data_IF_980792893296
#
_entry.id   IF_980792893296
#
_cell.length_a   1.000
_cell.length_b   1.000
_cell.length_c   1.000
_cell.angle_alpha   90.00
_cell.angle_beta   90.00
_cell.angle_gamma   90.00
#
_symmetry.space_group_name_H-M   'P 1'
#
loop_
_entity.id
_entity.type
_entity.pdbx_description
1 polymer ?
#
# COMPACT_ATOMS: atom_id res chain seq x y z
N UNK A 1 -48.09 2.61 26.24
CA UNK A 1 -48.97 3.17 27.93
C UNK A 1 -48.28 2.26 29.17
N UNK A 2 -47.66 1.24 29.05
CA UNK A 2 -46.71 0.57 29.60
C UNK A 2 -45.26 1.63 30.20
N UNK A 3 -44.60 1.89 29.55
CA UNK A 3 -43.20 2.41 29.94
C UNK A 3 -43.57 3.91 30.31
N UNK A 4 -44.95 4.45 30.38
CA UNK A 4 -44.98 5.55 30.72
C UNK A 4 -45.83 5.42 32.47
N UNK A 5 -46.01 4.38 32.31
CA UNK A 5 -46.32 4.39 33.65
C UNK A 5 -44.76 4.19 34.80
N UNK A 6 -44.33 2.83 33.96
CA UNK A 6 -43.03 2.40 34.48
C UNK A 6 -41.87 3.75 34.91
N UNK A 7 -42.03 4.88 33.95
CA UNK A 7 -40.82 5.88 33.92
C UNK A 7 -41.26 6.97 35.79
N UNK A 8 -42.90 6.81 35.59
CA UNK A 8 -43.57 7.46 36.31
C UNK A 8 -43.40 6.96 38.16
N UNK A 9 -43.33 5.49 37.88
CA UNK A 9 -43.56 4.73 39.44
C UNK A 9 -41.60 4.60 39.59
N UNK A 10 -40.61 4.86 38.62
CA UNK A 10 -39.51 4.83 38.80
C UNK A 10 -39.22 6.24 39.50
N UNK A 11 -39.34 7.21 39.10
CA UNK A 11 -39.39 8.89 39.09
C UNK A 11 -40.07 8.73 40.82
N UNK A 12 -40.70 8.39 41.23
CA UNK A 12 -41.19 8.33 42.72
C UNK A 12 -40.63 7.60 43.54
N UNK A 13 -39.77 6.83 43.46
CA UNK A 13 -39.20 5.57 43.98
C UNK A 13 -37.57 5.81 44.22
N UNK A 14 -37.14 6.78 44.27
CA UNK A 14 -35.66 7.10 43.86
C UNK A 14 -35.11 8.30 43.13
N UNK A 15 -35.25 9.29 42.45
CA UNK A 15 -35.02 9.99 41.30
C UNK A 15 -33.98 9.26 40.41
N UNK A 16 -33.48 10.69 39.87
CA UNK A 16 -32.65 10.08 38.40
C UNK A 16 -31.48 9.27 38.52
N UNK A 17 -30.84 9.43 39.79
CA UNK A 17 -29.90 7.86 40.40
C UNK A 17 -30.29 6.80 39.89
N UNK A 18 -31.44 6.36 40.13
CA UNK A 18 -31.90 4.92 40.33
C UNK A 18 -32.16 4.26 38.77
N UNK A 19 -32.48 5.53 37.73
CA UNK A 19 -32.62 5.47 36.25
C UNK A 19 -30.64 5.48 35.77
N UNK A 20 -30.51 6.05 36.24
CA UNK A 20 -28.88 5.99 35.68
C UNK A 20 -28.27 5.19 35.93
N UNK A 21 -28.40 4.44 37.28
CA UNK A 21 -28.04 3.35 37.62
C UNK A 21 -28.35 1.99 36.78
N UNK A 22 -29.50 1.58 36.65
CA UNK A 22 -30.30 0.67 35.40
C UNK A 22 -29.89 0.92 33.98
N UNK A 23 -29.63 2.04 33.88
CA UNK A 23 -28.90 2.06 32.35
C UNK A 23 -27.60 1.83 32.58
N UNK A 24 -26.66 1.73 33.42
CA UNK A 24 -25.06 2.01 33.36
C UNK A 24 -25.24 0.09 33.67
N UNK A 25 -26.03 -0.37 34.61
CA UNK A 25 -25.92 -1.61 34.74
C UNK A 25 -26.42 -2.62 33.44
N UNK A 26 -27.15 -2.12 32.26
CA UNK A 26 -27.87 -2.41 31.16
C UNK A 26 -26.96 -2.33 30.18
N UNK A 27 -26.11 -1.10 30.48
CA UNK A 27 -24.78 -0.81 29.17
C UNK A 27 -23.96 -1.57 29.24
N UNK A 28 -23.42 -2.17 30.48
CA UNK A 28 -22.22 -3.24 30.76
C UNK A 28 -22.00 -4.52 30.15
N UNK A 29 -22.97 -5.12 30.01
CA UNK A 29 -22.85 -6.32 29.01
C UNK A 29 -23.04 -5.90 27.56
N UNK A 30 -23.57 -4.94 27.17
CA UNK A 30 -23.23 -4.57 25.36
C UNK A 30 -21.89 -4.04 25.59
N UNK A 31 -21.31 -3.51 25.98
CA UNK A 31 -20.59 -2.79 26.17
C UNK A 31 -19.09 -4.20 26.31
N UNK A 32 -19.44 -5.46 26.56
CA UNK A 32 -18.40 -6.43 26.62
C UNK A 32 -18.43 -7.02 25.02
N UNK A 33 -19.80 -7.34 24.53
CA UNK A 33 -20.23 -7.69 23.01
C UNK A 33 -19.43 -6.57 22.17
N UNK A 34 -19.91 -5.19 22.46
CA UNK A 34 -19.15 -4.67 21.42
C UNK A 34 -17.49 -4.51 21.43
N UNK A 35 -16.88 -4.81 22.59
CA UNK A 35 -15.21 -5.10 22.80
C UNK A 35 -15.03 -6.68 22.36
N UNK A 36 -15.85 -7.47 22.04
CA UNK A 36 -15.67 -8.45 21.31
C UNK A 36 -15.55 -8.49 19.98
N UNK A 37 -16.39 -7.66 19.64
CA UNK A 37 -16.52 -7.82 17.94
C UNK A 37 -15.57 -6.27 17.57
N UNK A 38 -15.12 -5.61 18.34
CA UNK A 38 -14.29 -4.56 17.76
C UNK A 38 -13.07 -5.70 17.89
N UNK A 39 -12.46 -6.48 18.81
CA UNK A 39 -11.16 -6.87 18.69
C UNK A 39 -11.17 -8.71 17.10
N UNK A 40 -12.72 -9.04 17.21
CA UNK A 40 -13.15 -9.72 16.17
C UNK A 40 -12.50 -9.57 14.91
N UNK A 41 -13.51 -7.88 14.72
CA UNK A 41 -13.45 -7.05 13.65
C UNK A 41 -11.69 -6.70 13.55
N UNK A 42 -10.73 -6.30 14.51
CA UNK A 42 -8.95 -5.90 14.07
C UNK A 42 -8.59 -7.41 14.13
N UNK A 43 -8.61 -8.62 14.44
CA UNK A 43 -8.27 -10.03 13.80
C UNK A 43 -8.49 -10.32 12.59
N UNK A 44 -9.94 -10.29 11.77
CA UNK A 44 -10.59 -10.22 10.85
C UNK A 44 -9.15 -9.41 9.77
N UNK A 45 -9.32 -7.96 10.40
CA UNK A 45 -8.20 -7.07 9.19
C UNK A 45 -7.23 -7.43 9.34
N UNK A 46 -6.54 -7.57 10.00
CA UNK A 46 -5.28 -8.29 10.14
C UNK A 46 -5.08 -9.32 9.28
N UNK A 47 -6.15 -10.43 9.25
CA UNK A 47 -6.06 -11.42 8.46
C UNK A 47 -5.97 -10.86 6.95
N UNK A 48 -7.40 -10.24 6.53
CA UNK A 48 -7.54 -9.93 5.43
C UNK A 48 -6.38 -9.03 5.05
N UNK A 49 -5.78 -8.04 5.44
CA UNK A 49 -4.34 -7.36 5.13
C UNK A 49 -3.50 -8.48 4.80
N UNK A 50 -3.01 -10.04 4.99
CA UNK A 50 -2.25 -10.97 4.83
C UNK A 50 -2.98 -12.05 3.55
N UNK A 51 -4.27 -11.98 3.14
CA UNK A 51 -4.84 -13.02 2.62
C UNK A 51 -5.20 -12.00 1.43
N UNK A 52 -5.49 -10.40 1.45
CA UNK A 52 -5.63 -9.55 0.13
C UNK A 52 -4.66 -9.64 -0.80
N UNK A 53 -3.58 -10.10 -0.35
CA UNK A 53 -2.12 -10.12 -1.15
C UNK A 53 -1.88 -10.55 -2.31
N UNK A 54 -3.08 -12.03 -2.39
CA UNK A 54 -2.78 -13.14 -3.31
C UNK A 54 -4.39 -13.30 -4.40
N UNK A 55 -5.25 -13.09 -3.94
CA UNK A 55 -6.60 -12.74 -4.76
C UNK A 55 -6.67 -11.50 -5.25
N UNK A 56 -6.85 -10.11 -4.67
CA UNK A 56 -6.92 -8.97 -5.27
C UNK A 56 -5.54 -8.83 -6.54
N UNK A 57 -4.95 -9.11 -5.94
CA UNK A 57 -3.80 -9.71 -7.12
C UNK A 57 -4.04 -10.03 -8.85
N UNK A 58 -5.06 -10.60 -8.70
CA UNK A 58 -5.66 -11.01 -10.12
C UNK A 58 -6.43 -10.79 -10.74
N UNK A 59 -7.42 -9.65 -9.67
CA UNK A 59 -8.04 -8.32 -10.59
C UNK A 59 -7.55 -7.05 -10.69
N UNK A 60 -6.80 -6.58 -9.98
CA UNK A 60 -6.31 -5.12 -10.53
C UNK A 60 -5.35 -5.42 -11.54
N UNK A 61 -4.66 -7.05 -12.19
CA UNK A 61 -4.01 -7.21 -13.49
C UNK A 61 -4.60 -6.49 -14.70
N UNK A 62 -6.38 -6.94 -14.69
CA UNK A 62 -6.88 -6.71 -15.64
C UNK A 62 -6.94 -5.04 -15.90
N UNK A 63 -6.67 -4.07 -15.05
CA UNK A 63 -7.23 -2.56 -15.57
C UNK A 63 -5.74 -1.91 -15.27
N UNK A 64 -4.81 -2.10 -15.20
CA UNK A 64 -3.42 -1.59 -15.41
C UNK A 64 -3.39 -1.84 -17.36
N UNK A 65 -3.41 -0.65 -17.77
CA UNK A 65 -2.23 -0.61 -19.11
C UNK A 65 -2.83 -1.42 -20.43
N UNK A 66 -4.19 -0.23 -20.84
CA UNK A 66 -4.40 -1.16 -22.42
C UNK A 66 -3.64 -0.39 -23.25
N UNK A 67 -2.56 0.07 -23.28
CA UNK A 67 -1.46 0.82 -23.96
C UNK A 67 0.41 0.02 -23.51
N UNK A 68 0.50 -1.47 -23.59
CA UNK A 68 1.97 -1.45 -24.31
C UNK A 68 1.68 -3.42 -24.43
N UNK A 69 2.51 -2.97 -25.61
CA UNK A 69 3.04 -4.54 -26.19
C UNK A 69 2.26 -5.73 -26.41
N UNK A 70 2.47 -6.05 -27.57
CA UNK A 70 2.25 -7.89 -27.86
C UNK A 70 3.12 -8.99 -27.20
N UNK A 71 4.05 -8.18 -26.16
CA UNK A 71 4.63 -8.97 -25.08
C UNK A 71 3.98 -9.70 -24.31
N UNK A 72 3.24 -8.74 -22.97
CA UNK A 72 2.66 -8.74 -22.43
C UNK A 72 2.71 -10.22 -21.96
N UNK A 73 1.70 -11.25 -22.71
CA UNK A 73 1.41 -12.21 -22.26
C UNK A 73 1.88 -13.17 -22.49
N UNK A 74 2.81 -13.26 -23.11
CA UNK A 74 4.53 -13.81 -23.09
C UNK A 74 5.03 -14.27 -21.62
N UNK A 75 5.17 -13.17 -21.47
CA UNK A 75 5.94 -12.89 -20.65
C UNK A 75 5.07 -12.89 -19.16
N UNK A 76 3.89 -12.74 -19.19
CA UNK A 76 3.03 -13.33 -18.28
C UNK A 76 3.07 -14.85 -18.07
N UNK A 77 2.94 -15.34 -19.13
CA UNK A 77 3.09 -16.81 -19.22
C UNK A 77 4.80 -17.37 -19.04
N UNK A 78 5.43 -17.02 -19.11
CA UNK A 78 7.14 -17.21 -18.33
C UNK A 78 6.78 -16.94 -17.15
N UNK A 79 6.12 -15.54 -16.43
CA UNK A 79 6.39 -15.44 -15.11
C UNK A 79 5.52 -16.87 -14.31
N UNK A 80 4.69 -17.25 -15.21
CA UNK A 80 3.59 -18.70 -14.38
C UNK A 80 3.89 -19.84 -14.77
N UNK A 81 5.32 -20.12 -15.81
CA UNK A 81 6.15 -21.41 -16.14
C UNK A 81 7.37 -21.67 -15.80
N UNK A 82 7.94 -20.30 -15.56
CA UNK A 82 9.25 -19.90 -15.58
C UNK A 82 9.80 -20.41 -14.13
N UNK A 83 10.85 -21.10 -13.63
CA UNK A 83 11.41 -21.59 -12.40
C UNK A 83 12.74 -20.65 -12.33
N UNK A 84 13.30 -19.91 -12.74
CA UNK A 84 14.63 -19.06 -12.86
C UNK A 84 15.41 -19.71 -12.15
N UNK A 85 16.74 -19.77 -12.10
CA UNK A 85 17.88 -19.78 -10.84
C UNK A 85 17.93 -18.20 -10.56
N UNK A 86 18.66 -18.47 -9.36
CA UNK A 86 19.40 -17.07 -8.54
C UNK A 86 20.55 -16.21 -9.46
N UNK A 87 21.32 -17.03 -10.37
CA UNK A 87 22.48 -16.26 -11.23
C UNK A 87 21.64 -15.56 -12.26
N UNK A 88 20.63 -16.24 -12.81
CA UNK A 88 19.56 -15.31 -14.06
C UNK A 88 18.94 -14.49 -13.66
N UNK A 89 17.94 -14.42 -12.67
CA UNK A 89 17.41 -13.31 -12.03
C UNK A 89 17.99 -11.63 -11.68
N UNK A 90 19.78 -12.63 -10.79
CA UNK A 90 20.36 -11.12 -10.28
C UNK A 90 21.01 -10.43 -11.52
N UNK A 91 21.34 -11.55 -12.63
CA UNK A 91 21.97 -11.05 -13.73
C UNK A 91 21.26 -9.92 -14.31
N UNK A 92 19.69 -10.28 -14.67
CA UNK A 92 18.75 -9.49 -14.84
C UNK A 92 18.80 -7.89 -14.10
N UNK A 93 18.26 -8.09 -13.10
CA UNK A 93 18.43 -6.90 -11.72
C UNK A 93 19.91 -6.14 -12.35
N UNK A 94 21.03 -6.42 -12.78
CA UNK A 94 22.49 -6.10 -12.97
C UNK A 94 22.42 -5.08 -14.09
N UNK A 95 22.16 -5.88 -15.46
CA UNK A 95 21.92 -5.81 -16.72
C UNK A 95 20.93 -5.25 -17.14
N UNK A 96 19.58 -5.52 -16.26
CA UNK A 96 18.81 -4.74 -17.56
C UNK A 96 17.96 -3.95 -16.56
N UNK A 97 17.69 -3.85 -15.40
CA UNK A 97 16.82 -2.96 -13.86
C UNK A 97 17.69 -1.99 -13.83
N UNK A 98 19.24 -2.06 -13.62
CA UNK A 98 19.82 -1.29 -13.23
C UNK A 98 19.88 0.01 -14.34
N UNK A 99 20.23 -0.38 -15.34
CA UNK A 99 20.60 0.73 -16.75
C UNK A 99 19.15 1.73 -16.57
N UNK A 100 18.27 0.55 -16.26
CA UNK A 100 16.81 1.30 -16.75
C UNK A 100 16.54 2.32 -15.79
N UNK A 101 16.72 2.18 -14.82
CA UNK A 101 16.64 3.14 -13.75
C UNK A 101 17.59 4.12 -13.43
N UNK A 102 18.89 3.88 -13.82
CA UNK A 102 19.56 4.70 -14.41
C UNK A 102 19.49 5.70 -15.52
N UNK A 103 18.38 5.19 -16.34
CA UNK A 103 17.86 6.33 -17.42
C UNK A 103 17.02 7.38 -17.10
N UNK A 104 15.92 6.45 -16.56
CA UNK A 104 14.94 7.66 -15.81
C UNK A 104 15.67 8.59 -14.69
N UNK A 105 16.59 7.90 -13.84
CA UNK A 105 17.31 8.70 -12.91
C UNK A 105 17.89 10.40 -13.70
N UNK A 106 18.13 10.33 -15.11
CA UNK A 106 19.29 11.34 -15.63
C UNK A 106 17.77 12.15 -16.17
N UNK A 107 17.01 11.27 -16.66
CA UNK A 107 15.87 12.09 -17.16
C UNK A 107 15.12 12.78 -15.99
N UNK A 108 15.05 12.85 -15.12
CA UNK A 108 14.53 13.23 -13.82
C UNK A 108 15.56 14.35 -13.05
N UNK A 109 16.47 13.88 -13.47
CA UNK A 109 17.72 14.78 -12.60
C UNK A 109 17.66 15.97 -13.66
N UNK A 110 17.84 15.84 -15.00
CA UNK A 110 17.76 16.82 -16.03
C UNK A 110 16.44 17.86 -15.53
N UNK A 111 15.24 17.53 -15.71
CA UNK A 111 13.95 17.88 -14.92
C UNK A 111 14.19 18.70 -13.61
N UNK A 112 15.16 18.49 -12.90
CA UNK A 112 14.97 19.36 -11.28
C UNK A 112 14.38 18.64 -10.45
N UNK A 113 14.44 17.18 -11.12
CA UNK A 113 13.78 16.25 -9.85
C UNK A 113 14.97 15.46 -9.04
N UNK A 114 14.90 15.50 -7.67
CA UNK A 114 16.04 14.91 -6.80
C UNK A 114 16.03 13.18 -7.02
N UNK A 115 15.88 12.29 -7.77
CA UNK A 115 15.96 11.53 -8.05
C UNK A 115 17.59 10.36 -7.77
N UNK A 116 17.38 9.47 -7.05
CA UNK A 116 18.18 8.69 -7.08
C UNK A 116 18.45 7.50 -7.03
N UNK A 117 19.53 6.50 -7.70
CA UNK A 117 19.69 5.23 -8.06
C UNK A 117 20.46 4.79 -6.77
N UNK A 118 20.17 3.33 -6.41
CA UNK A 118 20.80 2.80 -5.31
C UNK A 118 21.09 1.27 -5.47
N UNK A 119 22.19 0.40 -5.81
CA UNK A 119 22.39 -0.75 -5.85
C UNK A 119 22.71 -1.40 -4.43
N UNK A 120 22.10 -2.36 -3.90
CA UNK A 120 22.81 -3.55 -2.94
C UNK A 120 22.78 -4.55 -3.53
N UNK A 121 24.15 -5.05 -3.48
CA UNK A 121 24.65 -6.21 -4.55
C UNK A 121 24.68 -7.03 -3.64
N UNK A 122 24.89 -6.75 -2.30
CA UNK A 122 24.81 -8.22 -1.31
C UNK A 122 23.70 -8.63 -1.17
N UNK A 123 22.23 -7.87 -1.25
CA UNK A 123 20.65 -7.90 -0.86
C UNK A 123 20.28 -8.36 -2.60
N UNK A 124 21.14 -8.13 -3.45
CA UNK A 124 20.50 -8.85 -4.72
C UNK A 124 19.07 -7.66 -4.99
N UNK A 125 19.61 -6.00 -4.76
CA UNK A 125 18.73 -5.35 -4.50
C UNK A 125 18.85 -4.04 -5.82
N UNK A 126 17.98 -3.78 -6.40
CA UNK A 126 18.13 -2.19 -6.76
C UNK A 126 16.81 -1.28 -6.67
N UNK A 127 17.12 -0.20 -6.26
CA UNK A 127 16.02 1.09 -6.31
C UNK A 127 16.33 2.76 -6.92
N UNK A 128 15.10 3.25 -7.36
CA UNK A 128 15.15 4.65 -7.42
C UNK A 128 14.57 5.46 -6.94
N UNK A 129 14.47 5.93 -5.68
CA UNK A 129 13.76 7.16 -5.39
C UNK A 129 13.98 8.45 -5.83
N UNK A 130 13.03 9.21 -5.14
CA UNK A 130 12.72 10.76 -5.08
C UNK A 130 12.21 11.26 -3.99
N UNK A 131 12.94 12.02 -3.97
CA UNK A 131 12.35 12.50 -2.20
C UNK A 131 12.45 14.50 -2.39
N UNK A 132 11.31 14.96 -2.46
CA UNK A 132 10.81 16.34 -2.36
C UNK A 132 10.67 16.81 -0.91
N UNK A 133 11.44 18.11 -0.60
CA UNK A 133 11.17 18.57 0.68
C UNK A 133 9.37 18.15 1.01
N UNK A 134 8.98 18.29 2.43
CA UNK A 134 7.60 18.34 2.93
C UNK A 134 6.93 17.05 2.12
N UNK A 135 7.19 16.25 1.66
CA UNK A 135 6.49 15.15 0.80
C UNK A 135 6.76 14.01 0.75
N UNK A 136 5.92 12.97 0.37
CA UNK A 136 6.72 11.12 0.44
C UNK A 136 7.30 11.17 -0.88
N UNK A 137 7.99 10.48 -0.38
CA UNK A 137 9.15 9.84 -1.12
C UNK A 137 8.71 8.81 -2.14
N UNK A 138 8.83 9.01 -3.02
CA UNK A 138 8.70 8.30 -4.26
C UNK A 138 9.25 6.54 -4.14
N UNK A 139 9.60 5.77 -4.06
CA UNK A 139 10.49 4.82 -4.33
C UNK A 139 9.69 3.51 -5.08
N UNK A 140 10.70 3.19 -6.17
CA UNK A 140 10.64 1.64 -6.92
C UNK A 140 11.78 1.26 -6.59
N UNK A 141 11.45 -0.20 -6.22
CA UNK A 141 12.62 -0.85 -5.54
C UNK A 141 12.27 -2.20 -5.84
N UNK A 142 13.29 -2.91 -6.14
CA UNK A 142 13.65 -4.16 -7.15
C UNK A 142 14.25 -5.39 -6.50
N UNK A 143 13.74 -5.83 -6.16
CA UNK A 143 14.49 -6.86 -4.83
C UNK A 143 14.26 -8.33 -5.46
N UNK A 144 15.91 -9.07 -5.47
CA UNK A 144 15.86 -10.29 -6.18
C UNK A 144 15.04 -11.27 -4.58
N UNK A 145 14.16 -12.15 -4.95
CA UNK A 145 13.07 -12.98 -3.63
C UNK A 145 13.55 -14.28 -4.07
N UNK A 146 13.89 -15.19 -3.31
CA UNK A 146 13.65 -16.97 -3.06
C UNK A 146 11.71 -17.33 -2.71
N UNK A 147 11.47 -18.05 -3.19
CA UNK A 147 10.43 -19.19 -2.81
C UNK A 147 10.75 -20.40 -3.46
N UNK A 148 9.98 -21.06 -2.63
CA UNK A 148 9.90 -22.62 -2.70
C UNK A 148 9.33 -23.01 -4.19
N UNK A 149 9.27 -23.70 -5.01
CA UNK A 149 8.66 -24.81 -5.82
C UNK A 149 7.48 -25.35 -5.72
N UNK A 150 6.32 -24.91 -6.19
CA UNK A 150 4.91 -25.52 -5.90
C UNK A 150 5.56 -26.70 -6.34
N UNK A 151 4.16 -28.24 -5.77
CA UNK A 151 3.96 -29.50 -5.83
C UNK A 151 3.60 -29.71 -7.09
N UNK A 152 2.86 -29.05 -8.23
CA UNK A 152 2.29 -28.99 -9.23
C UNK A 152 3.66 -28.97 -10.24
N UNK A 153 4.42 -28.22 -9.94
CA UNK A 153 5.91 -28.49 -10.69
C UNK A 153 6.90 -29.79 -11.01
N UNK A 154 5.99 -30.56 -10.92
CA UNK A 154 7.26 -31.89 -10.58
C UNK A 154 6.11 -33.12 -11.47
N UNK A 155 6.45 -33.20 -12.82
CA UNK A 155 6.01 -34.24 -13.48
C UNK A 155 6.54 -35.73 -13.28
N UNK A 156 7.89 -35.83 -13.42
CA UNK A 156 8.90 -36.82 -12.89
C UNK A 156 9.75 -36.61 -11.74
N UNK A 157 9.69 -36.84 -10.37
CA UNK A 157 10.81 -36.78 -9.15
C UNK A 157 11.85 -37.63 -9.30
N UNK A 158 13.14 -37.53 -10.07
CA UNK A 158 14.49 -38.33 -9.55
C UNK A 158 15.13 -37.99 -8.23
N UNK A 159 14.93 -38.90 -6.97
CA UNK A 159 15.37 -38.69 -6.03
C UNK A 159 16.76 -38.62 -5.87
N UNK A 160 17.09 -36.87 -5.77
CA UNK A 160 18.55 -36.97 -5.48
C UNK A 160 19.23 -35.03 -5.29
N UNK A 161 18.11 -34.56 -5.77
CA UNK A 161 18.90 -33.07 -5.95
C UNK A 161 17.93 -32.09 -5.19
N UNK A 162 19.09 -31.78 -3.76
CA UNK A 162 18.22 -31.04 -2.79
C UNK A 162 18.14 -29.96 -3.14
N UNK A 163 18.78 -29.16 -4.14
CA UNK A 163 19.36 -27.66 -4.26
C UNK A 163 18.06 -27.23 -5.24
N UNK A 164 17.79 -27.74 -6.09
CA UNK A 164 16.40 -27.86 -7.01
C UNK A 164 14.75 -27.42 -6.56
N UNK A 165 15.11 -27.40 -5.06
CA UNK A 165 13.47 -26.55 -4.33
C UNK A 165 13.32 -25.24 -4.58
N UNK A 166 13.97 -24.66 -4.91
CA UNK A 166 13.58 -22.98 -5.14
C UNK A 166 14.05 -22.51 -6.25
N UNK A 167 13.21 -21.22 -6.52
CA UNK A 167 13.22 -20.54 -7.90
C UNK A 167 12.99 -19.01 -7.48
N UNK A 168 13.75 -18.00 -8.03
CA UNK A 168 13.61 -16.84 -7.70
C UNK A 168 12.96 -15.74 -8.61
N UNK A 169 12.49 -14.92 -7.94
CA UNK A 169 11.68 -14.24 -8.51
C UNK A 169 12.42 -12.50 -8.72
N UNK A 170 11.89 -11.24 -9.70
CA UNK A 170 12.77 -10.05 -9.60
C UNK A 170 11.09 -9.00 -9.32
N UNK A 171 10.69 -9.19 -8.12
CA UNK A 171 9.96 -8.44 -7.65
C UNK A 171 10.09 -6.74 -7.12
N UNK A 172 9.20 -5.46 -7.77
CA UNK A 172 8.98 -4.94 -7.47
C UNK A 172 8.07 -4.45 -6.02
N UNK A 173 8.58 -3.36 -5.74
CA UNK A 173 8.23 -3.36 -4.35
C UNK A 173 7.73 -1.64 -4.08
N UNK A 174 6.77 -1.16 -4.08
CA UNK A 174 6.41 0.09 -3.95
C UNK A 174 5.69 0.88 -2.24
N UNK A 175 6.47 2.00 -2.06
CA UNK A 175 6.20 2.50 -0.28
C UNK A 175 4.83 2.04 -0.26
N UNK A 176 4.17 2.60 -1.10
CA UNK A 176 1.69 2.99 -0.88
C UNK A 176 1.63 1.54 -0.74
N UNK A 177 1.61 0.15 -0.32
CA UNK A 177 1.28 -0.92 -0.16
C UNK A 177 0.69 -1.46 -1.40
N UNK A 178 1.45 -0.83 -2.75
CA UNK A 178 1.53 -1.82 -3.75
C UNK A 178 1.58 -3.41 -3.43
N UNK A 179 0.82 -3.84 -4.01
CA UNK A 179 1.57 -5.86 -3.55
C UNK A 179 2.40 -5.98 -4.78
N UNK A 180 3.36 -6.57 -4.63
CA UNK A 180 4.93 -7.04 -4.72
C UNK A 180 4.14 -7.90 -6.57
N UNK A 181 5.19 -7.15 -7.54
CA UNK A 181 4.65 -8.01 -9.03
C UNK A 181 6.30 -8.09 -9.48
N UNK A 182 6.56 -9.32 -9.73
CA UNK A 182 7.24 -10.10 -10.75
C UNK A 182 7.77 -9.11 -12.53
N UNK A 183 8.81 -8.51 -12.15
CA UNK A 183 9.23 -8.08 -13.51
C UNK A 183 10.08 -8.92 -14.24
N UNK A 184 10.41 -9.89 -14.05
CA UNK A 184 11.45 -10.87 -14.85
C UNK A 184 11.65 -11.08 -16.17
N UNK A 185 12.11 -10.61 -17.09
CA UNK A 185 12.63 -10.91 -18.30
C UNK A 185 11.56 -9.59 -18.97
N UNK A 186 11.24 -8.32 -18.84
CA UNK A 186 10.84 -7.41 -18.97
C UNK A 186 11.99 -6.90 -19.77
N UNK A 187 12.21 -6.05 -21.25
CA UNK A 187 12.78 -5.43 -21.90
C UNK A 187 13.52 -4.14 -20.76
N UNK A 188 14.86 -3.56 -20.98
CA UNK A 188 14.64 -2.32 -20.46
C UNK A 188 13.53 -1.17 -20.70
N UNK A 189 12.63 -1.44 -21.78
CA UNK A 189 11.71 -0.33 -22.24
C UNK A 189 10.58 -0.65 -21.41
N UNK A 190 10.08 -1.66 -21.39
CA UNK A 190 9.01 -1.94 -20.83
C UNK A 190 9.20 -1.30 -19.31
N UNK A 191 10.53 -1.43 -18.41
CA UNK A 191 11.17 -1.04 -17.08
C UNK A 191 10.64 0.43 -16.62
N UNK A 192 11.31 0.88 -18.21
CA UNK A 192 11.41 2.46 -18.02
C UNK A 192 9.75 2.95 -18.06
N UNK A 193 9.01 2.44 -18.91
CA UNK A 193 7.36 2.59 -18.69
C UNK A 193 6.36 2.08 -17.66
N UNK A 194 6.89 1.05 -17.22
CA UNK A 194 6.31 0.70 -15.59
C UNK A 194 6.70 1.71 -14.66
N UNK A 195 8.16 2.40 -14.61
CA UNK A 195 8.54 3.40 -13.90
C UNK A 195 7.46 4.44 -13.79
N UNK A 196 7.98 4.86 -14.90
CA UNK A 196 6.90 5.88 -15.44
C UNK A 196 5.53 6.49 -15.15
N UNK A 197 5.04 4.90 -15.39
CA UNK A 197 3.53 4.69 -15.22
C UNK A 197 3.04 4.79 -13.59
N UNK A 198 4.19 4.05 -12.76
CA UNK A 198 3.82 4.60 -11.23
C UNK A 198 4.37 5.81 -10.90
N UNK A 199 5.62 6.64 -11.17
CA UNK A 199 5.87 8.04 -11.24
C UNK A 199 4.41 8.90 -11.29
N UNK A 200 3.71 8.68 -12.65
CA UNK A 200 2.82 9.11 -12.50
C UNK A 200 1.31 9.06 -11.62
N UNK A 201 1.36 7.79 -11.58
CA UNK A 201 0.11 7.97 -10.44
C UNK A 201 1.25 8.26 -8.66
N UNK A 202 1.82 8.44 -8.10
CA UNK A 202 3.12 8.93 -7.11
C UNK A 202 2.52 10.35 -7.74
N UNK A 203 2.01 10.62 -8.88
CA UNK A 203 2.17 12.52 -8.75
C UNK A 203 0.53 13.32 -8.84
N UNK A 204 0.08 12.41 -9.62
CA UNK A 204 -1.78 12.16 -9.52
C UNK A 204 -1.92 12.37 -8.12
N UNK A 205 -1.24 11.58 -7.27
CA UNK A 205 -1.94 11.56 -5.69
C UNK A 205 -1.45 12.56 -5.06
N UNK A 206 -0.25 13.04 -5.54
CA UNK A 206 0.38 14.57 -4.27
C UNK A 206 -0.53 15.77 -5.15
N UNK A 207 -1.43 15.62 -6.25
CA UNK A 207 -2.33 16.43 -6.39
C UNK A 207 -3.74 16.62 -6.08
N UNK A 208 -3.78 15.12 -5.36
CA UNK A 208 -5.28 14.92 -5.54
C UNK A 208 -5.30 14.46 -3.94
N UNK A 209 -3.97 13.92 -3.39
CA UNK A 209 -4.46 14.25 -1.56
C UNK A 209 -3.45 15.54 -0.94
N UNK A 210 -4.28 16.33 -0.33
CA UNK A 210 -3.68 17.51 0.28
C UNK A 210 -2.61 16.40 0.78
N UNK A 211 -1.41 17.10 1.14
CA UNK A 211 -0.48 16.83 1.78
C UNK A 211 -0.17 16.62 3.21
N UNK A 212 -1.42 16.75 3.95
CA UNK A 212 -1.55 16.63 5.81
C UNK A 212 -1.35 15.16 6.10
N UNK A 213 -0.36 14.46 6.22
CA UNK A 213 -0.95 13.39 6.86
C UNK A 213 -1.31 13.80 8.18
N UNK A 214 -2.06 12.84 8.74
CA UNK A 214 -3.65 13.25 9.70
C UNK A 214 -2.79 13.42 11.03
N UNK A 215 -1.41 13.35 11.28
CA UNK A 215 -0.77 13.53 12.77
C UNK A 215 -0.09 15.46 12.65
N UNK A 216 0.24 15.58 11.88
CA UNK A 216 0.45 17.28 11.55
C UNK A 216 -0.83 18.32 11.35
N UNK A 217 -1.60 17.92 12.28
CA UNK A 217 -2.58 19.27 12.24
C UNK A 217 -2.33 20.44 13.36
N UNK A 218 -0.98 20.88 13.63
CA UNK A 218 -0.45 21.59 14.23
C UNK A 218 -0.41 23.04 13.79
N UNK A 219 -0.36 23.26 12.61
CA UNK A 219 0.28 24.32 11.65
C UNK A 219 -0.91 25.31 11.10
N UNK A 220 -2.62 24.38 11.41
CA UNK A 220 -3.41 25.56 10.61
C UNK A 220 -4.54 25.67 11.54
N UNK A 221 -4.08 26.58 12.46
CA UNK A 221 -4.74 27.42 13.62
C UNK A 221 -4.56 28.92 13.03
N UNK A 222 -3.27 29.42 12.41
CA UNK A 222 -3.33 29.95 11.99
C UNK A 222 -4.65 30.90 11.12
N UNK A 223 -4.85 30.17 10.04
CA UNK A 223 -6.20 30.34 8.85
C UNK A 223 -7.32 30.59 9.38
N UNK A 224 -7.84 29.98 10.77
CA UNK A 224 -8.81 30.00 11.42
C UNK A 224 -9.00 31.52 12.04
N UNK A 225 -8.00 32.34 12.46
CA UNK A 225 -8.09 33.42 12.89
C UNK A 225 -8.20 34.56 12.04
N UNK A 226 -7.58 34.83 10.38
CA UNK A 226 -8.16 35.57 9.52
C UNK A 226 -9.34 36.21 9.37
N UNK A 227 -10.73 34.54 9.01
CA UNK A 227 -11.55 34.73 8.77
C UNK A 227 -12.93 35.99 10.52
N UNK A 228 -12.26 35.76 11.66
CA UNK A 228 -13.01 36.14 12.49
C UNK A 228 -12.58 37.45 12.82
N UNK A 229 -11.46 38.63 12.10
CA UNK A 229 -11.55 40.18 12.09
C UNK A 229 -11.29 40.54 10.58
N UNK A 230 -13.19 40.15 10.07
CA UNK A 230 -13.36 41.13 9.14
C UNK A 230 -13.90 42.37 9.86
N UNK A 231 -13.62 43.72 8.84
CA UNK A 231 -14.12 44.89 9.24
C UNK A 231 -15.32 45.87 9.56
N UNK A 232 -15.33 45.71 10.83
CA UNK A 232 -16.96 46.75 11.09
C UNK A 232 -17.46 47.39 10.12
N UNK A 233 -18.65 47.57 9.77
CA UNK A 233 -19.34 48.77 8.56
C UNK A 233 -18.99 49.48 9.31
N UNK A 234 -18.17 50.85 8.72
CA UNK A 234 -18.09 51.86 9.21
C UNK A 234 -19.85 52.76 8.74
N UNK A 235 -20.18 53.18 9.47
CA UNK A 235 -21.84 54.36 9.56
C UNK A 235 -20.65 56.01 9.38
N UNK A 236 -21.19 56.08 7.98
CA UNK A 236 -20.47 57.79 7.74
C UNK A 236 -21.64 58.11 6.61
N UNK A 237 -22.75 58.45 7.09
CA UNK A 237 -23.81 59.96 6.39
C UNK A 237 -25.35 59.64 6.75
#
# INVERSE_FOLDING_TARGET
MIEGLIASILLIAGGLSALQTASVASALPFAIIMLIAAVGMWRALVIEVHHEASLQAHMQRGHQGTKSGMGLWKQRLSSLVGFPAQDKVWGFIRETVHPALREVERELKRRDWPAEVVTDDENGRAYLSVVKENQLEFVYDVRLRQYTKPDYAYPERSRGDQDAEHYYRAEVFLQKGGQAYDIYGFDQQDIINDILDQFEKYMNFLENSPGILPWKMGEHDDDLREREEGPAPGTAS
#
